data_IF_907087025753
#
_entry.id   IF_907087025753
#
_cell.length_a   1.000
_cell.length_b   1.000
_cell.length_c   1.000
_cell.angle_alpha   90.00
_cell.angle_beta   90.00
_cell.angle_gamma   90.00
#
_symmetry.space_group_name_H-M   'P 1'
#
loop_
_entity.id
_entity.type
_entity.pdbx_description
1 polymer ?
#
# COMPACT_ATOMS: atom_id res chain seq x y z
N UNK A 1 -2.06 20.69 15.43
CA UNK A 1 -3.22 19.09 14.74
C UNK A 1 -3.33 19.80 13.30
N UNK A 2 -2.73 18.72 12.23
CA UNK A 2 -3.27 19.57 10.86
C UNK A 2 -4.08 18.72 10.09
N UNK A 3 -5.27 18.81 9.31
CA UNK A 3 -5.67 17.92 8.89
C UNK A 3 -6.24 18.27 7.45
N UNK A 4 -6.44 17.02 6.61
CA UNK A 4 -6.89 17.38 5.49
C UNK A 4 -7.34 16.09 4.35
N UNK A 5 -7.52 16.24 2.85
CA UNK A 5 -7.44 15.31 2.28
C UNK A 5 -6.99 15.51 1.35
N UNK A 6 -6.44 13.82 1.14
CA UNK A 6 -4.95 13.38 0.37
C UNK A 6 -5.58 13.79 -1.75
N UNK A 7 -6.80 13.75 -1.72
CA UNK A 7 -7.02 14.20 -3.04
C UNK A 7 -7.33 15.80 -3.24
N UNK A 8 -6.86 16.20 -2.17
CA UNK A 8 -6.69 18.07 -2.44
C UNK A 8 -5.29 18.32 -1.90
N UNK A 9 -4.42 17.48 -1.35
CA UNK A 9 -3.28 17.61 -0.77
C UNK A 9 -2.74 16.27 -1.35
N UNK A 10 -1.66 16.10 -2.11
CA UNK A 10 -1.59 14.83 -2.57
C UNK A 10 0.19 14.22 -1.75
N UNK A 11 0.06 12.96 -1.49
CA UNK A 11 0.24 12.62 -0.29
C UNK A 11 1.71 13.12 -0.34
N UNK A 12 2.70 12.87 -1.76
CA UNK A 12 4.05 13.43 -1.69
C UNK A 12 4.23 14.90 -1.15
N UNK A 13 3.20 15.76 -1.42
CA UNK A 13 3.26 17.30 -1.18
C UNK A 13 3.07 17.46 0.58
N UNK A 14 2.30 16.54 1.16
CA UNK A 14 2.08 16.51 2.75
C UNK A 14 3.33 16.45 3.31
N UNK A 15 4.11 15.24 2.95
CA UNK A 15 5.24 14.55 3.62
C UNK A 15 6.56 15.51 3.18
N UNK A 16 6.25 16.13 2.12
CA UNK A 16 7.32 17.20 1.88
C UNK A 16 7.44 18.32 3.02
N UNK A 17 6.23 18.85 3.33
CA UNK A 17 5.85 20.00 4.15
C UNK A 17 6.46 19.22 5.77
N UNK A 18 5.63 18.24 6.23
CA UNK A 18 6.24 17.61 6.94
C UNK A 18 7.76 16.98 7.49
N UNK A 19 8.22 16.54 6.69
CA UNK A 19 9.32 16.31 6.69
C UNK A 19 10.55 17.50 6.52
N UNK A 20 10.52 18.37 6.08
CA UNK A 20 10.98 20.09 5.79
C UNK A 20 10.63 20.25 7.35
N UNK A 21 9.15 20.48 7.88
CA UNK A 21 8.96 20.67 9.24
C UNK A 21 9.79 20.58 10.27
N UNK A 22 10.47 19.46 10.26
CA UNK A 22 11.31 18.75 11.29
C UNK A 22 10.34 18.62 12.43
N UNK A 23 9.08 18.48 12.33
CA UNK A 23 8.28 18.34 14.07
C UNK A 23 8.05 16.81 14.23
N UNK A 24 8.31 16.22 15.08
CA UNK A 24 8.04 14.68 15.22
C UNK A 24 6.51 14.89 15.44
N UNK A 25 6.01 13.08 14.79
CA UNK A 25 4.39 12.88 15.28
C UNK A 25 4.14 11.91 14.57
N UNK A 26 3.17 11.85 14.41
CA UNK A 26 2.29 11.10 13.93
C UNK A 26 1.12 11.63 12.44
N UNK A 27 1.72 10.92 11.50
CA UNK A 27 0.64 11.03 10.25
C UNK A 27 -0.16 9.66 10.26
N UNK A 28 -1.57 10.27 10.37
CA UNK A 28 -2.95 8.71 10.29
C UNK A 28 -3.46 9.08 8.99
N UNK A 29 -3.72 8.24 7.83
CA UNK A 29 -4.47 8.32 7.14
C UNK A 29 -6.02 7.95 7.08
N UNK A 30 -6.74 7.70 6.65
CA UNK A 30 -8.06 6.89 6.90
C UNK A 30 -8.79 6.46 5.02
N UNK A 31 -8.01 5.41 5.27
CA UNK A 31 -8.30 4.82 3.65
C UNK A 31 -8.24 3.47 3.63
N UNK A 32 -8.86 2.39 2.60
CA UNK A 32 -8.39 1.04 2.66
C UNK A 32 -7.10 0.56 2.74
N UNK A 33 -6.52 1.12 1.68
CA UNK A 33 -4.76 1.29 1.84
C UNK A 33 -3.62 1.81 2.74
N UNK A 34 -4.69 2.68 3.33
CA UNK A 34 -3.86 4.10 4.48
C UNK A 34 -3.74 3.53 5.73
N UNK A 35 -3.17 3.92 6.95
CA UNK A 35 -2.29 3.11 7.80
C UNK A 35 -1.66 5.03 8.63
N UNK A 36 -0.69 4.34 9.29
CA UNK A 36 0.34 5.32 9.96
C UNK A 36 1.95 5.54 9.70
N UNK A 37 2.07 6.87 10.15
CA UNK A 37 3.59 6.63 9.15
C UNK A 37 3.79 8.05 10.64
N UNK A 38 5.22 7.28 11.27
CA UNK A 38 5.71 8.69 12.41
C UNK A 38 6.80 9.15 11.45
N UNK A 39 7.35 10.09 11.76
CA UNK A 39 8.44 11.29 11.91
C UNK A 39 9.11 11.81 12.90
N UNK A 40 10.34 11.80 12.83
CA UNK A 40 11.36 12.12 14.05
C UNK A 40 12.25 13.49 13.43
N UNK A 41 12.41 14.65 13.54
CA UNK A 41 13.68 15.79 13.28
C UNK A 41 13.63 15.29 11.75
N UNK A 42 12.74 15.37 11.19
CA UNK A 42 12.57 15.64 9.65
C UNK A 42 12.94 13.95 9.04
N UNK A 43 12.76 12.85 9.31
CA UNK A 43 12.74 11.51 9.02
C UNK A 43 11.54 10.31 9.55
N UNK A 44 11.75 9.72 8.66
CA UNK A 44 10.60 8.93 8.74
C UNK A 44 11.49 7.90 9.31
N UNK A 45 10.58 7.60 10.89
CA UNK A 45 11.33 6.45 11.50
C UNK A 45 10.39 4.77 11.95
N UNK A 46 9.09 5.00 11.34
CA UNK A 46 8.54 4.14 11.57
C UNK A 46 7.06 4.10 11.00
N UNK A 47 6.30 3.23 10.09
CA UNK A 47 4.89 3.15 9.57
C UNK A 47 4.61 2.20 9.47
N UNK A 48 3.30 1.93 9.35
CA UNK A 48 2.34 0.72 9.24
C UNK A 48 0.91 0.90 8.74
N UNK A 49 0.74 -0.21 8.08
CA UNK A 49 -0.82 -0.19 7.39
C UNK A 49 -0.95 -1.69 8.19
N UNK A 50 -2.04 -1.56 8.25
CA UNK A 50 -3.00 -3.74 8.42
C UNK A 50 -2.02 -4.29 9.34
N UNK A 51 -1.64 -5.14 8.45
CA UNK A 51 -0.56 -6.61 9.20
C UNK A 51 0.88 -5.98 8.76
N UNK A 52 0.94 -5.05 7.81
CA UNK A 52 2.81 -4.34 7.35
C UNK A 52 3.17 -3.29 8.25
N UNK A 53 4.82 -3.49 8.57
CA UNK A 53 5.41 -2.54 9.09
C UNK A 53 6.59 -2.10 8.18
N UNK A 54 7.47 -0.73 8.56
CA UNK A 54 8.05 -0.43 8.22
C UNK A 54 8.43 -0.27 6.50
N UNK A 55 9.31 -1.07 5.58
CA UNK A 55 9.32 -1.06 3.87
C UNK A 55 7.78 -1.16 3.59
N UNK A 56 7.47 -2.60 3.74
CA UNK A 56 6.07 -2.86 3.38
C UNK A 56 5.12 -1.61 3.49
N UNK A 57 5.04 -1.28 4.35
CA UNK A 57 3.63 -0.75 4.83
C UNK A 57 4.05 0.80 4.33
N UNK A 58 5.10 1.60 4.00
CA UNK A 58 5.62 3.10 3.69
C UNK A 58 5.39 2.67 2.34
N UNK A 59 5.60 1.26 1.35
CA UNK A 59 5.13 1.29 -0.18
C UNK A 59 4.11 1.28 -0.60
N UNK A 60 3.35 0.62 0.60
CA UNK A 60 1.54 0.91 0.50
C UNK A 60 1.18 2.23 0.73
N UNK A 61 1.61 2.83 1.70
CA UNK A 61 1.07 4.29 1.72
C UNK A 61 1.81 5.20 0.90
N UNK A 62 2.75 4.74 -0.61
CA UNK A 62 2.95 5.69 -1.52
C UNK A 62 2.27 5.64 -2.40
N UNK A 63 1.04 4.17 -2.04
CA UNK A 63 0.19 4.40 -3.25
C UNK A 63 -1.12 5.05 -3.34
N UNK A 64 -1.45 5.62 -1.65
CA UNK A 64 -2.35 6.85 -1.75
C UNK A 64 -2.47 7.99 -2.79
N UNK A 65 -3.59 7.79 -3.06
CA UNK A 65 -4.22 9.29 -4.06
C UNK A 65 -5.86 9.55 -3.67
N UNK A 66 -5.59 9.27 -2.47
CA UNK A 66 -7.23 9.80 -1.50
C UNK A 66 -7.40 9.22 0.13
N UNK A 67 -8.15 9.68 1.21
CA UNK A 67 -8.25 9.79 2.19
C UNK A 67 -8.05 11.11 3.16
N UNK A 68 -8.58 11.20 4.20
CA UNK A 68 -8.61 12.24 5.29
C UNK A 68 -7.25 11.76 6.25
N UNK A 69 -6.30 12.79 6.08
CA UNK A 69 -5.17 12.34 6.76
C UNK A 69 -5.06 13.46 8.34
N UNK A 70 -4.55 12.79 9.21
CA UNK A 70 -4.61 13.57 10.13
C UNK A 70 -3.01 13.61 10.70
N UNK A 71 -2.05 14.63 10.96
CA UNK A 71 -0.97 14.72 12.08
C UNK A 71 -1.32 15.37 13.20
N UNK A 72 -1.22 14.13 13.80
CA UNK A 72 -0.70 14.32 15.51
C UNK A 72 0.68 14.64 16.06
N UNK A 73 1.17 16.01 16.30
CA UNK A 73 1.83 16.30 17.38
C UNK A 73 2.46 15.74 18.12
N UNK A 74 4.79 15.08 18.16
CA UNK A 74 4.63 14.94 19.61
C UNK A 74 4.29 13.32 19.85
N UNK A 75 3.13 12.82 19.17
CA UNK A 75 3.12 10.87 19.07
C UNK A 75 4.09 10.77 18.75
N UNK A 76 4.22 9.72 20.14
CA UNK A 76 5.67 8.99 19.44
C UNK A 76 5.82 7.32 18.62
N UNK A 77 6.69 7.31 18.27
CA UNK A 77 6.52 5.75 16.99
C UNK A 77 6.59 4.77 18.41
N UNK A 78 5.94 3.84 18.59
CA UNK A 78 5.80 2.45 19.32
C UNK A 78 6.83 1.59 19.16
N UNK A 79 7.59 1.98 17.67
CA UNK A 79 8.80 0.56 17.41
C UNK A 79 9.67 1.84 16.35
N UNK A 80 11.09 1.78 16.09
CA UNK A 80 11.87 2.20 14.83
C UNK A 80 11.94 1.24 14.00
N UNK A 81 10.92 1.21 12.72
CA UNK A 81 11.37 -0.21 11.69
C UNK A 81 12.62 1.00 10.69
N UNK A 82 12.49 1.79 10.54
CA UNK A 82 12.82 2.77 9.36
C UNK A 82 13.86 3.47 10.10
N UNK A 83 14.52 3.99 8.95
CA UNK A 83 15.55 5.02 9.10
C UNK A 83 16.39 6.23 7.86
N UNK A 84 14.76 6.42 7.05
CA UNK A 84 14.91 7.43 6.11
C UNK A 84 15.16 8.64 6.40
N UNK A 85 16.54 9.14 6.09
CA UNK A 85 16.35 10.98 5.92
C UNK A 85 15.19 11.37 4.88
N UNK A 86 14.72 12.74 5.07
CA UNK A 86 14.29 13.55 4.47
C UNK A 86 14.32 13.22 2.97
N UNK A 87 15.32 13.22 2.32
CA UNK A 87 15.15 13.01 0.69
C UNK A 87 15.48 11.71 0.48
N UNK A 88 15.73 10.59 1.12
CA UNK A 88 16.19 9.20 0.91
C UNK A 88 14.50 8.83 1.04
N UNK A 89 13.63 9.38 1.72
CA UNK A 89 12.34 8.99 1.74
C UNK A 89 11.28 9.92 0.81
N UNK A 90 11.25 10.76 0.07
CA UNK A 90 10.87 11.72 -0.64
C UNK A 90 10.96 11.06 -1.98
N UNK A 91 12.28 10.62 -2.59
CA UNK A 91 12.82 9.69 -3.38
C UNK A 91 12.00 8.34 -3.53
N UNK A 92 12.29 8.01 -2.48
CA UNK A 92 11.26 6.43 -2.53
C UNK A 92 10.22 6.49 -2.74
N UNK A 93 9.20 7.48 -1.73
CA UNK A 93 7.97 7.44 -1.94
C UNK A 93 7.41 7.84 -2.95
N UNK A 94 8.47 8.80 -3.86
CA UNK A 94 8.20 9.15 -5.68
C UNK A 94 8.36 7.68 -6.11
N UNK A 95 9.19 7.24 -6.25
CA UNK A 95 9.80 6.04 -7.16
C UNK A 95 8.43 5.05 -6.97
N UNK A 96 8.05 4.47 -5.43
CA UNK A 96 6.76 3.20 -5.11
C UNK A 96 5.76 4.29 -5.86
N UNK A 97 5.39 5.24 -6.21
CA UNK A 97 3.90 5.50 -5.91
C UNK A 97 3.95 5.70 -7.80
N UNK A 98 4.85 5.91 -8.78
CA UNK A 98 5.08 4.97 -9.89
C UNK A 98 4.86 4.05 -10.22
N UNK A 99 5.73 3.18 -9.77
CA UNK A 99 5.50 1.47 -9.22
C UNK A 99 3.82 0.96 -8.99
N UNK A 100 3.19 2.03 -8.63
CA UNK A 100 1.66 1.67 -8.34
C UNK A 100 0.72 1.47 -9.14
N UNK A 101 1.16 2.71 -10.31
CA UNK A 101 -0.02 3.27 -11.52
C UNK A 101 -0.65 1.96 -11.59
N UNK A 102 0.14 1.12 -12.74
CA UNK A 102 -0.28 0.00 -13.17
C UNK A 102 -0.95 -0.90 -12.58
N UNK A 103 -0.75 -1.51 -11.32
CA UNK A 103 -1.50 -2.03 -10.48
C UNK A 103 -2.52 -1.53 -10.25
N UNK A 104 -2.50 -0.09 -9.76
CA UNK A 104 -3.65 0.22 -9.62
C UNK A 104 -5.10 0.44 -10.60
N UNK A 105 -4.60 0.72 -11.50
CA UNK A 105 -5.35 0.89 -13.08
C UNK A 105 -6.34 -0.63 -12.90
N UNK A 106 -5.12 -1.31 -12.88
CA UNK A 106 -5.79 -3.02 -12.99
C UNK A 106 -6.82 -3.56 -12.16
N UNK A 107 -6.81 -2.81 -10.72
CA UNK A 107 -7.48 -3.25 -9.12
C UNK A 107 -7.43 -2.19 -8.84
N UNK A 108 -8.59 -1.30 -9.05
CA UNK A 108 -8.99 0.02 -8.56
C UNK A 108 -10.04 0.18 -7.46
N UNK A 109 -10.50 -1.58 -6.94
CA UNK A 109 -11.17 -1.23 -6.14
C UNK A 109 -10.82 -2.39 -5.12
N UNK A 110 -10.05 -2.49 -4.19
CA UNK A 110 -9.67 -3.08 -2.78
C UNK A 110 -10.80 -3.80 -2.24
N UNK A 111 -11.97 -3.66 -2.35
CA UNK A 111 -13.13 -3.97 -1.78
C UNK A 111 -14.05 -5.02 -2.18
N UNK A 112 -13.63 -5.34 -3.82
CA UNK A 112 -14.15 -6.27 -4.09
C UNK A 112 -13.79 -7.82 -3.84
N UNK A 113 -14.18 -9.10 -4.68
CA UNK A 113 -13.61 -10.43 -4.25
C UNK A 113 -13.10 -10.87 -5.64
N UNK A 114 -11.58 -11.29 -5.84
CA UNK A 114 -10.97 -12.06 -6.54
C UNK A 114 -11.61 -13.44 -6.99
N UNK A 115 -12.19 -13.90 -8.39
CA UNK A 115 -12.32 -14.99 -8.75
C UNK A 115 -11.62 -16.08 -9.99
N UNK A 116 -11.77 -17.26 -10.05
CA UNK A 116 -11.93 -18.04 -11.11
C UNK A 116 -12.69 -17.70 -12.20
N UNK A 117 -12.92 -17.52 -13.52
CA UNK A 117 -13.89 -17.57 -14.72
C UNK A 117 -13.69 -18.97 -14.83
N UNK A 118 -14.77 -18.99 -15.82
CA UNK A 118 -15.00 -20.43 -16.45
C UNK A 118 -14.20 -20.18 -17.69
N UNK A 119 -12.89 -19.59 -18.30
CA UNK A 119 -11.98 -19.57 -19.06
C UNK A 119 -10.50 -20.14 -18.14
N UNK A 120 -10.79 -20.50 -16.83
CA UNK A 120 -9.67 -21.05 -15.79
C UNK A 120 -9.62 -22.45 -16.10
N UNK A 121 -8.64 -23.51 -16.19
CA UNK A 121 -8.07 -24.74 -16.34
C UNK A 121 -6.85 -24.89 -15.53
N UNK A 122 -8.06 -26.48 -14.71
CA UNK A 122 -6.65 -26.84 -13.65
C UNK A 122 -4.94 -27.26 -14.37
N UNK A 123 -5.28 -27.40 -15.99
CA UNK A 123 -4.23 -27.59 -16.66
C UNK A 123 -2.91 -26.66 -17.19
N UNK A 124 -3.05 -25.54 -16.84
CA UNK A 124 -2.48 -24.56 -17.05
C UNK A 124 -1.35 -24.25 -16.14
N UNK A 125 0.18 -24.26 -16.42
CA UNK A 125 0.86 -24.24 -16.40
C UNK A 125 1.42 -22.70 -15.41
N UNK A 126 1.39 -23.05 -14.19
CA UNK A 126 1.64 -21.50 -13.30
C UNK A 126 3.45 -22.00 -12.52
N UNK A 127 3.64 -20.93 -12.29
CA UNK A 127 4.96 -21.02 -11.50
C UNK A 127 4.79 -21.05 -10.12
N UNK A 128 5.67 -21.60 -9.18
CA UNK A 128 5.04 -21.86 -7.47
C UNK A 128 4.85 -20.15 -6.90
N UNK A 129 5.40 -19.27 -7.39
CA UNK A 129 4.96 -17.72 -7.15
C UNK A 129 3.25 -17.47 -7.81
N UNK A 130 2.99 -17.84 -8.64
CA UNK A 130 1.79 -17.50 -9.28
C UNK A 130 0.86 -18.43 -8.67
N UNK A 131 1.09 -19.78 -8.08
CA UNK A 131 0.11 -20.80 -7.64
C UNK A 131 0.05 -20.38 -6.38
N UNK A 132 1.11 -19.64 -5.29
CA UNK A 132 0.83 -19.41 -3.98
C UNK A 132 0.19 -17.97 -4.11
N UNK A 133 -0.07 -17.49 -5.13
CA UNK A 133 -0.91 -15.78 -5.13
C UNK A 133 -2.18 -16.15 -5.56
N UNK A 134 -2.74 -17.54 -6.67
CA UNK A 134 -3.81 -17.48 -6.89
C UNK A 134 -4.50 -18.80 -5.99
N UNK A 135 -3.97 -19.22 -5.16
CA UNK A 135 -4.37 -19.96 -4.18
C UNK A 135 -4.91 -19.14 -2.97
N UNK A 136 -4.52 -17.83 -3.01
CA UNK A 136 -5.18 -16.75 -1.93
C UNK A 136 -6.57 -16.28 -2.52
N UNK A 137 -6.76 -16.92 -3.39
CA UNK A 137 -8.23 -15.97 -4.28
C UNK A 137 -9.09 -16.89 -3.25
N UNK A 138 -9.18 -18.08 -3.24
CA UNK A 138 -9.77 -19.08 -2.20
C UNK A 138 -10.07 -18.51 -0.93
N UNK A 139 -11.33 -18.32 -0.22
CA UNK A 139 -11.74 -17.59 1.10
C UNK A 139 -11.02 -16.55 1.23
N UNK A 140 -11.36 -15.87 0.47
CA UNK A 140 -10.62 -14.26 0.67
C UNK A 140 -12.05 -13.68 -0.25
N UNK A 141 -12.90 -12.46 1.20
CA UNK A 141 -13.93 -12.21 1.40
C UNK A 141 -13.31 -10.76 0.10
N UNK A 142 -12.43 -9.52 0.04
CA UNK A 142 -12.04 -9.05 -0.44
C UNK A 142 -10.09 -9.43 -0.91
N UNK A 143 -9.79 -8.18 -2.03
CA UNK A 143 -8.90 -7.92 -2.54
C UNK A 143 -7.79 -7.70 -1.14
N UNK A 144 -8.23 -6.49 -0.45
CA UNK A 144 -7.20 -6.32 0.96
C UNK A 144 -7.51 -7.28 1.18
N UNK A 145 -8.19 -8.18 2.16
CA UNK A 145 -8.10 -9.12 3.18
C UNK A 145 -7.21 -10.23 2.47
N UNK A 146 -6.87 -10.41 1.35
CA UNK A 146 -6.17 -11.27 0.25
C UNK A 146 -4.88 -10.98 0.68
N UNK A 147 -4.25 -10.08 0.14
CA UNK A 147 -3.10 -9.03 0.19
C UNK A 147 -2.71 -9.51 2.24
N UNK A 148 -3.69 -8.87 3.01
CA UNK A 148 -3.45 -8.94 4.29
C UNK A 148 -3.01 -10.43 4.54
N UNK A 149 -3.85 -11.44 4.04
CA UNK A 149 -3.28 -13.03 4.43
C UNK A 149 -2.09 -13.39 3.78
N UNK A 150 -1.63 -12.31 2.54
CA UNK A 150 -0.61 -12.92 2.02
C UNK A 150 1.01 -13.22 2.47
N UNK A 151 0.98 -12.22 3.47
CA UNK A 151 2.37 -12.13 4.19
C UNK A 151 3.22 -10.98 3.30
N UNK A 152 3.28 -11.02 1.97
CA UNK A 152 3.43 -10.74 1.09
C UNK A 152 3.26 -9.49 0.62
N UNK A 153 4.55 -8.12 0.34
CA UNK A 153 4.01 -7.07 -0.25
C UNK A 153 3.25 -6.80 -1.43
N UNK A 154 1.93 -5.98 -0.79
CA UNK A 154 0.80 -6.02 -2.01
C UNK A 154 0.85 -6.19 -3.34
N UNK A 155 2.25 -5.15 -3.52
CA UNK A 155 2.12 -4.28 -5.00
C UNK A 155 2.83 -5.80 -5.76
N UNK A 156 3.16 -6.74 -5.20
CA UNK A 156 4.54 -7.89 -5.85
C UNK A 156 3.52 -9.05 -5.90
N UNK A 157 2.18 -8.95 -5.19
CA UNK A 157 1.18 -9.79 -5.42
C UNK A 157 -0.10 -9.93 -6.24
N UNK A 158 -0.21 -8.70 -6.56
CA UNK A 158 -0.94 -8.20 -7.46
C UNK A 158 0.00 -8.15 -8.58
N UNK A 159 1.40 -7.83 -9.04
CA UNK A 159 1.58 -7.59 -9.92
C UNK A 159 1.80 -9.51 -10.68
N UNK A 160 1.47 -9.86 -9.90
CA UNK A 160 1.95 -11.82 -10.15
C UNK A 160 0.41 -11.73 -10.29
N UNK A 161 -0.84 -11.25 -9.66
CA UNK A 161 -1.92 -11.78 -10.78
C UNK A 161 -2.48 -10.87 -11.87
N UNK A 162 -2.26 -9.79 -11.42
CA UNK A 162 -1.89 -9.22 -13.16
C UNK A 162 -2.58 -9.89 -14.08
N UNK A 163 -1.26 -10.45 -15.06
CA UNK A 163 -1.64 -11.53 -16.37
C UNK A 163 -2.87 -12.19 -16.56
N UNK A 164 -3.00 -12.59 -15.25
CA UNK A 164 -4.56 -13.20 -15.09
C UNK A 164 -5.65 -12.52 -15.22
N UNK A 165 -5.64 -11.82 -14.49
CA UNK A 165 -6.73 -10.84 -14.47
C UNK A 165 -7.05 -9.87 -16.41
N UNK A 166 -5.68 -9.73 -17.01
CA UNK A 166 -6.01 -9.50 -17.94
C UNK A 166 -6.18 -10.31 -19.14
N UNK A 167 -5.92 -12.02 -18.51
CA UNK A 167 -6.20 -12.82 -19.61
C UNK A 167 -7.87 -13.08 -19.96
N UNK A 168 -8.74 -12.46 -18.75
CA UNK A 168 -9.80 -12.97 -18.21
C UNK A 168 -9.70 -14.19 -17.58
N UNK A 169 -9.02 -14.59 -17.31
CA UNK A 169 -9.14 -16.07 -16.48
C UNK A 169 -9.34 -15.74 -14.67
N UNK A 170 -8.92 -14.95 -13.88
CA UNK A 170 -10.01 -14.07 -13.05
C UNK A 170 -10.22 -13.26 -13.41
N UNK A 171 -11.37 -12.47 -12.38
CA UNK A 171 -12.15 -11.31 -12.79
C UNK A 171 -12.20 -10.56 -11.07
N UNK A 172 -12.98 -9.24 -11.01
CA UNK A 172 -13.33 -8.89 -9.73
C UNK A 172 -14.80 -8.64 -10.19
N UNK A 173 -15.26 -9.19 -8.50
CA UNK A 173 -16.71 -9.11 -8.72
C UNK A 173 -17.31 -8.30 -7.48
#
# INVERSE_FOLDING_TARGET
MVRGDLSVFPFLSVMQMLLTSGRAGRLSVDHPRGGQLWIDRGDVVHARTSALKGEAALQLLSSLDSGLFTFEPDAPAPERTLNLRRDAALRRMLEESEGWTTALRTFPDWSRTLRFTDKWSDAQPVSRTQYRALSLLEGSASIQSMLERSGEPPRAVLDTLRPFLMAGLIEQV
#
